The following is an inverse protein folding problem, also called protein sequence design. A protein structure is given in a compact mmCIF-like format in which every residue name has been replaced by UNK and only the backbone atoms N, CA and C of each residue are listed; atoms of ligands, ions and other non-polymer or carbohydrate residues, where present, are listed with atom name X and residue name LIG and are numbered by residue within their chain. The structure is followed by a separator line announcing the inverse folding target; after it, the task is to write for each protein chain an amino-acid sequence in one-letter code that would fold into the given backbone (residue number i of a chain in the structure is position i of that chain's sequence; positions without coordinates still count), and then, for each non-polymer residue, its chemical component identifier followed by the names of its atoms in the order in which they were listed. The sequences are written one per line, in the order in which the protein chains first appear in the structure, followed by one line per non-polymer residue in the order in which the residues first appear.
data_IF_085447292639
#
_entry.id   IF_085447292639
#
_cell.length_a   1.000
_cell.length_b   1.000
_cell.length_c   1.000
_cell.angle_alpha   90.00
_cell.angle_beta   90.00
_cell.angle_gamma   90.00
#
_symmetry.space_group_name_H-M   'P 1'
#
loop_
_entity.id
_entity.type
_entity.pdbx_description
1 polymer ?
#
# COMPACT_ATOMS: atom_id res chain seq x y z
N UNK A 1 -6.78 -12.14 -16.99
CA UNK A 1 -7.92 -12.66 -16.34
C UNK A 1 -8.65 -13.64 -16.64
N UNK A 2 -8.98 -14.70 -15.79
CA UNK A 2 -10.10 -15.51 -16.25
C UNK A 2 -10.97 -14.90 -15.74
N UNK A 3 -12.14 -14.06 -16.88
CA UNK A 3 -13.11 -14.10 -17.28
C UNK A 3 -14.45 -14.90 -16.08
N UNK A 4 -15.19 -14.53 -15.44
CA UNK A 4 -15.95 -15.61 -15.32
C UNK A 4 -17.04 -15.18 -15.80
N UNK A 5 -17.90 -16.43 -16.02
CA UNK A 5 -18.91 -16.29 -17.33
C UNK A 5 -20.10 -15.87 -16.35
N UNK A 6 -20.73 -14.69 -17.46
CA UNK A 6 -22.02 -14.20 -17.28
C UNK A 6 -23.35 -14.77 -17.55
N UNK A 7 -23.76 -15.39 -17.08
CA UNK A 7 -25.22 -16.22 -17.52
C UNK A 7 -26.11 -14.83 -17.33
N UNK A 8 -26.58 -14.60 -18.47
CA UNK A 8 -28.04 -13.86 -19.19
C UNK A 8 -28.95 -14.78 -19.73
N UNK A 9 -30.06 -14.96 -19.02
CA UNK A 9 -31.19 -15.81 -19.35
C UNK A 9 -32.20 -14.22 -20.18
N UNK A 10 -33.06 -14.83 -21.31
CA UNK A 10 -33.52 -13.89 -21.42
C UNK A 10 -35.40 -14.75 -21.75
N UNK A 11 -35.85 -14.17 -21.28
CA UNK A 11 -37.68 -14.48 -21.29
C UNK A 11 -37.94 -13.79 -23.07
N UNK A 12 -37.49 -12.13 -23.29
CA UNK A 12 -37.50 -12.23 -24.90
C UNK A 12 -36.24 -11.90 -25.30
N UNK A 13 -35.58 -12.24 -26.70
CA UNK A 13 -34.80 -11.01 -27.36
C UNK A 13 -35.29 -10.93 -28.74
N UNK A 14 -35.77 -10.08 -28.79
CA UNK A 14 -35.85 -9.55 -30.50
C UNK A 14 -34.70 -8.45 -30.87
N UNK A 15 -34.50 -8.76 -31.99
CA UNK A 15 -33.94 -7.66 -33.01
C UNK A 15 -34.06 -7.81 -34.12
N UNK A 16 -34.01 -6.46 -34.72
CA UNK A 16 -34.60 -6.42 -36.18
C UNK A 16 -33.84 -5.05 -36.64
N UNK A 17 -33.13 -5.56 -37.23
CA UNK A 17 -32.30 -4.09 -38.25
C UNK A 17 -32.33 -4.26 -39.66
N UNK A 18 -32.56 -3.60 -40.11
CA UNK A 18 -32.77 -3.12 -41.68
C UNK A 18 -32.41 -1.66 -42.05
N UNK A 19 -31.72 -1.86 -43.52
CA UNK A 19 -32.05 -0.32 -44.02
C UNK A 19 -32.98 -0.66 -45.14
N UNK A 20 -33.58 0.14 -45.30
CA UNK A 20 -34.83 0.73 -46.06
C UNK A 20 -35.15 2.03 -46.62
N UNK A 21 -34.99 2.29 -47.90
CA UNK A 21 -34.94 3.24 -48.57
C UNK A 21 -33.79 4.29 -47.93
N UNK A 22 -32.80 4.40 -47.50
CA UNK A 22 -31.50 5.33 -47.45
C UNK A 22 -31.55 5.35 -46.18
N UNK A 23 -32.62 4.78 -44.96
CA UNK A 23 -32.60 4.73 -43.95
C UNK A 23 -32.61 3.27 -43.51
N UNK A 24 -31.02 3.22 -42.37
CA UNK A 24 -31.23 2.49 -41.62
C UNK A 24 -31.56 2.13 -40.05
N UNK A 25 -32.72 1.46 -39.37
CA UNK A 25 -33.20 1.72 -38.30
C UNK A 25 -32.57 -0.08 -37.33
N UNK A 26 -33.12 0.14 -36.34
CA UNK A 26 -32.65 -1.15 -35.65
C UNK A 26 -33.49 -0.65 -33.87
N UNK A 27 -34.41 -2.12 -34.10
CA UNK A 27 -35.36 -1.77 -33.09
C UNK A 27 -34.96 -3.18 -31.97
N UNK A 28 -34.76 -3.44 -31.11
CA UNK A 28 -34.65 -4.31 -30.25
C UNK A 28 -35.37 -4.64 -28.99
N UNK A 29 -35.86 -5.59 -28.23
CA UNK A 29 -36.52 -5.93 -27.16
C UNK A 29 -35.66 -7.01 -26.21
N UNK A 30 -34.67 -6.62 -25.38
CA UNK A 30 -34.06 -7.30 -24.15
C UNK A 30 -35.04 -7.39 -22.91
N UNK A 31 -36.10 -8.75 -23.00
CA UNK A 31 -36.42 -8.55 -21.82
C UNK A 31 -35.67 -10.16 -20.67
N UNK A 32 -34.52 -9.53 -19.67
CA UNK A 32 -33.95 -10.52 -18.80
C UNK A 32 -35.06 -11.42 -18.15
N UNK A 33 -34.93 -12.93 -18.00
CA UNK A 33 -35.59 -13.81 -17.00
C UNK A 33 -35.29 -13.17 -15.74
N UNK A 34 -36.19 -13.06 -15.07
CA UNK A 34 -36.07 -12.71 -13.39
C UNK A 34 -35.63 -11.30 -13.30
N UNK A 35 -35.38 -10.52 -14.32
CA UNK A 35 -35.20 -9.27 -14.34
C UNK A 35 -35.68 -8.05 -15.33
N UNK A 36 -34.86 -6.75 -15.13
CA UNK A 36 -35.93 -5.99 -16.04
C UNK A 36 -35.84 -5.96 -17.60
N UNK A 37 -36.17 -4.75 -18.52
CA UNK A 37 -36.25 -4.99 -19.82
C UNK A 37 -35.13 -3.79 -20.27
N UNK A 38 -34.99 -3.84 -21.59
CA UNK A 38 -33.61 -3.00 -22.16
C UNK A 38 -34.46 -2.80 -23.65
N UNK A 39 -35.65 -1.65 -24.03
CA UNK A 39 -35.80 -1.92 -26.17
C UNK A 39 -35.52 -0.55 -25.85
N UNK A 40 -35.64 -0.38 -27.40
CA UNK A 40 -35.35 0.66 -28.42
C UNK A 40 -35.58 0.97 -29.66
N UNK A 41 -35.71 1.67 -30.38
CA UNK A 41 -35.64 2.29 -31.64
C UNK A 41 -34.93 2.69 -32.17
N UNK A 42 -34.01 3.06 -33.22
CA UNK A 42 -33.01 4.10 -33.46
C UNK A 42 -33.26 4.06 -35.02
N UNK A 43 -33.29 5.01 -35.65
CA UNK A 43 -33.10 5.31 -36.85
C UNK A 43 -32.17 6.34 -37.53
N UNK A 44 -31.64 5.82 -38.24
CA UNK A 44 -30.67 6.90 -39.53
C UNK A 44 -30.79 7.21 -40.70
N UNK A 45 -31.52 8.45 -40.70
CA UNK A 45 -31.24 8.58 -41.75
C UNK A 45 -30.31 9.09 -42.75
N UNK A 46 -30.03 9.10 -44.04
CA UNK A 46 -28.78 9.25 -45.04
C UNK A 46 -27.38 8.63 -44.38
N UNK A 47 -27.55 7.50 -44.09
CA UNK A 47 -26.16 6.81 -43.29
C UNK A 47 -24.91 7.24 -43.81
N UNK A 48 -25.06 7.20 -45.45
CA UNK A 48 -23.57 7.96 -46.04
C UNK A 48 -23.06 9.32 -46.01
N UNK A 49 -24.33 10.05 -46.04
CA UNK A 49 -23.67 11.70 -45.80
C UNK A 49 -24.22 12.44 -44.23
N UNK A 50 -25.49 12.22 -44.07
CA UNK A 50 -25.70 13.47 -43.11
C UNK A 50 -25.77 12.69 -41.63
N UNK A 51 -25.94 11.18 -41.40
CA UNK A 51 -26.32 10.48 -40.28
C UNK A 51 -27.51 11.11 -39.29
N UNK A 52 -28.81 11.24 -39.87
CA UNK A 52 -29.27 12.08 -39.14
C UNK A 52 -30.15 10.98 -38.06
N UNK A 53 -29.78 11.34 -36.75
CA UNK A 53 -30.54 10.02 -35.86
C UNK A 53 -31.40 10.35 -35.31
N UNK A 54 -32.41 9.71 -34.87
CA UNK A 54 -33.65 9.80 -34.30
C UNK A 54 -34.17 8.71 -33.53
N UNK A 55 -34.97 8.41 -32.18
CA UNK A 55 -35.22 7.40 -31.93
C UNK A 55 -35.27 7.57 -30.35
N UNK A 56 -35.76 6.16 -29.68
CA UNK A 56 -35.97 6.12 -28.16
C UNK A 56 -35.32 4.92 -27.57
N UNK A 57 -34.32 4.89 -26.91
CA UNK A 57 -34.04 4.20 -25.85
C UNK A 57 -34.75 4.30 -24.32
N UNK A 58 -34.90 3.12 -23.99
CA UNK A 58 -35.61 2.62 -22.25
C UNK A 58 -35.01 1.51 -21.81
N UNK A 59 -34.68 1.90 -20.87
CA UNK A 59 -34.19 0.83 -19.61
C UNK A 59 -35.36 0.24 -18.28
N UNK A 60 -35.78 0.03 -18.37
CA UNK A 60 -37.10 -0.66 -17.36
C UNK A 60 -36.59 -1.33 -16.12
N UNK A 61 -36.47 -1.07 -15.07
CA UNK A 61 -36.20 -1.84 -13.61
C UNK A 61 -34.86 -3.01 -13.99
N UNK A 62 -33.59 -2.75 -14.65
CA UNK A 62 -32.83 -3.65 -14.83
C UNK A 62 -32.27 -3.13 -13.16
N UNK A 63 -31.94 -4.98 -12.92
CA UNK A 63 -31.49 -4.98 -11.60
C UNK A 63 -29.44 -5.28 -11.81
N UNK A 64 -28.76 -4.19 -11.01
CA UNK A 64 -27.47 -4.35 -11.05
C UNK A 64 -27.16 -5.68 -10.40
N UNK A 65 -27.77 -6.62 -9.99
CA UNK A 65 -27.45 -8.05 -9.09
C UNK A 65 -26.84 -9.03 -10.30
N UNK A 66 -27.75 -8.57 -11.67
CA UNK A 66 -27.21 -9.03 -12.62
C UNK A 66 -25.70 -9.41 -13.46
N UNK A 67 -24.73 -8.58 -12.68
CA UNK A 67 -23.19 -8.68 -13.08
C UNK A 67 -22.60 -9.77 -11.93
N UNK A 68 -23.20 -9.90 -10.68
CA UNK A 68 -22.81 -10.38 -9.87
C UNK A 68 -21.78 -11.83 -10.02
N UNK A 69 -22.19 -13.03 -11.31
CA UNK A 69 -21.40 -14.09 -11.42
C UNK A 69 -20.38 -13.81 -12.20
N UNK A 70 -19.85 -12.46 -12.94
CA UNK A 70 -18.71 -12.11 -13.29
C UNK A 70 -18.03 -11.06 -12.47
N UNK A 71 -18.61 -11.24 -10.71
CA UNK A 71 -17.47 -10.61 -9.41
C UNK A 71 -16.96 -11.55 -8.99
N UNK A 72 -15.95 -11.20 -8.12
CA UNK A 72 -15.34 -12.16 -7.50
C UNK A 72 -15.69 -12.24 -6.26
N UNK A 73 -15.40 -13.33 -5.50
CA UNK A 73 -16.16 -13.90 -4.18
C UNK A 73 -15.94 -12.65 -3.25
N UNK A 74 -16.84 -12.75 -2.53
CA UNK A 74 -17.30 -11.16 -1.65
C UNK A 74 -17.42 -10.06 -2.37
N UNK A 75 -17.62 -10.11 -3.19
CA UNK A 75 -18.15 -8.71 -4.13
C UNK A 75 -19.85 -8.94 -4.68
N UNK A 76 -20.78 -7.56 -4.41
CA UNK A 76 -21.66 -8.26 -4.75
C UNK A 76 -22.27 -6.35 -5.61
N UNK A 77 -23.09 -6.67 -6.08
CA UNK A 77 -23.77 -5.04 -6.66
C UNK A 77 -25.30 -5.55 -6.29
N UNK A 78 -26.22 -4.79 -6.48
CA UNK A 78 -27.17 -4.29 -6.28
C UNK A 78 -28.14 -2.89 -6.91
N UNK A 79 -29.06 -2.73 -7.01
CA UNK A 79 -29.63 -1.06 -7.29
C UNK A 79 -30.57 -1.76 -9.09
N UNK A 80 -31.45 -0.81 -8.79
CA UNK A 80 -32.65 -0.27 -9.95
C UNK A 80 -31.72 0.50 -11.17
N UNK A 81 -31.33 0.24 -12.54
CA UNK A 81 -31.39 1.10 -13.37
C UNK A 81 -32.64 0.93 -14.23
N UNK A 82 -33.09 2.42 -14.68
CA UNK A 82 -34.43 3.24 -15.23
C UNK A 82 -33.84 4.24 -15.88
N UNK A 83 -34.11 4.23 -17.51
CA UNK A 83 -34.04 5.10 -18.31
C UNK A 83 -34.87 5.62 -19.46
N UNK A 84 -35.31 6.58 -19.46
CA UNK A 84 -36.15 7.00 -20.50
C UNK A 84 -35.30 7.96 -21.45
N UNK A 85 -35.12 7.93 -22.71
CA UNK A 85 -34.08 8.57 -23.26
C UNK A 85 -34.55 9.32 -24.98
N UNK A 86 -34.66 9.87 -25.41
CA UNK A 86 -35.04 10.39 -26.31
C UNK A 86 -33.89 10.95 -27.46
N UNK A 87 -33.48 10.31 -28.59
CA UNK A 87 -32.35 10.65 -29.47
C UNK A 87 -32.79 11.50 -30.66
N UNK A 88 -31.94 12.19 -31.39
CA UNK A 88 -32.03 13.00 -32.33
C UNK A 88 -30.89 13.98 -32.66
N UNK A 89 -31.02 14.72 -33.57
CA UNK A 89 -29.73 15.29 -34.54
C UNK A 89 -29.10 14.66 -35.41
N UNK A 90 -27.96 14.66 -35.50
CA UNK A 90 -26.75 13.75 -35.80
C UNK A 90 -25.49 12.99 -35.54
N UNK A 91 -25.02 12.45 -36.06
CA UNK A 91 -24.09 11.24 -35.50
C UNK A 91 -22.58 12.10 -35.04
N UNK A 92 -22.87 13.37 -36.15
CA UNK A 92 -21.72 14.81 -35.26
C UNK A 92 -21.96 15.65 -34.07
N UNK A 93 -24.10 15.59 -34.17
CA UNK A 93 -24.64 16.67 -33.18
C UNK A 93 -25.33 16.25 -32.39
N UNK A 94 -25.03 15.28 -31.53
CA UNK A 94 -26.66 13.89 -31.25
C UNK A 94 -26.93 15.04 -29.93
N UNK A 95 -28.15 15.24 -30.13
CA UNK A 95 -29.26 15.55 -29.02
C UNK A 95 -29.76 14.38 -28.35
N UNK A 96 -29.37 14.57 -27.34
CA UNK A 96 -30.36 13.26 -26.01
C UNK A 96 -31.18 14.39 -25.10
N UNK A 97 -32.34 13.62 -24.93
CA UNK A 97 -33.75 14.35 -23.76
C UNK A 97 -33.65 12.85 -23.12
N UNK A 98 -34.42 13.37 -22.24
CA UNK A 98 -34.76 12.37 -20.90
C UNK A 98 -33.62 12.47 -19.59
N UNK A 99 -34.04 11.08 -18.91
CA UNK A 99 -33.05 10.69 -17.95
C UNK A 99 -32.76 9.48 -17.66
N UNK A 100 -31.75 9.22 -16.78
CA UNK A 100 -30.87 8.22 -16.57
C UNK A 100 -31.13 8.03 -15.03
N UNK A 101 -31.39 6.99 -14.65
CA UNK A 101 -31.58 6.71 -12.76
C UNK A 101 -30.99 5.90 -12.41
N UNK A 102 -30.29 5.71 -11.12
CA UNK A 102 -29.64 4.44 -10.66
C UNK A 102 -30.32 4.67 -8.99
N UNK A 103 -31.14 3.75 -8.67
CA UNK A 103 -31.71 3.90 -7.45
C UNK A 103 -31.26 2.49 -6.60
N UNK A 104 -31.06 2.97 -5.47
CA UNK A 104 -30.60 1.85 -4.35
C UNK A 104 -29.42 1.66 -4.47
N UNK A 105 -28.70 1.43 -5.28
CA UNK A 105 -27.68 0.95 -5.77
C UNK A 105 -26.10 0.62 -4.04
N UNK A 106 -26.05 -0.46 -4.02
CA UNK A 106 -25.43 -1.32 -3.11
C UNK A 106 -24.14 -2.05 -3.81
N UNK A 107 -22.70 -1.57 -3.47
CA UNK A 107 -22.09 -2.07 -4.42
C UNK A 107 -20.75 -2.05 -3.30
N UNK A 108 -19.97 -3.79 -2.79
CA UNK A 108 -19.28 -4.12 -2.35
C UNK A 108 -18.58 -4.31 -3.22
N UNK A 109 -16.99 -4.05 -3.08
CA UNK A 109 -16.13 -4.80 -3.96
C UNK A 109 -14.89 -4.23 -3.34
N UNK A 110 -13.93 -4.87 -4.18
CA UNK A 110 -12.35 -4.11 -3.53
C UNK A 110 -11.86 -3.32 -4.49
N UNK A 111 -12.52 -3.37 -5.88
CA UNK A 111 -12.41 -2.23 -7.10
C UNK A 111 -13.04 -0.77 -6.22
N UNK A 112 -13.79 -0.92 -4.61
CA UNK A 112 -14.50 0.45 -4.18
C UNK A 112 -13.59 0.64 -2.90
N UNK A 113 -13.16 1.27 -2.73
CA UNK A 113 -12.57 2.23 -1.34
C UNK A 113 -13.32 2.32 0.07
N UNK A 114 -14.47 2.01 -0.17
CA UNK A 114 -15.86 2.25 1.08
C UNK A 114 -16.74 1.19 0.68
N UNK A 115 -17.76 1.17 1.24
CA UNK A 115 -18.57 0.15 1.46
C UNK A 115 -19.94 1.16 1.06
N UNK A 116 -20.64 0.72 -0.23
CA UNK A 116 -21.88 1.67 -0.37
C UNK A 116 -22.77 1.09 0.21
N UNK A 117 -23.78 1.82 0.90
CA UNK A 117 -25.13 1.13 1.61
C UNK A 117 -26.11 1.65 0.46
N UNK A 118 -26.47 2.53 0.13
CA UNK A 118 -27.57 3.16 -0.59
C UNK A 118 -26.82 4.30 -1.29
N UNK A 119 -27.03 4.25 -2.74
CA UNK A 119 -26.75 5.63 -3.71
C UNK A 119 -27.70 5.73 -4.83
N UNK A 120 -28.33 6.89 -5.04
CA UNK A 120 -29.42 7.26 -5.83
C UNK A 120 -28.58 8.33 -6.91
N UNK A 121 -28.25 7.63 -7.99
CA UNK A 121 -27.87 8.84 -9.37
C UNK A 121 -28.69 8.95 -10.28
N UNK A 122 -28.95 10.39 -10.74
CA UNK A 122 -29.92 10.80 -11.90
C UNK A 122 -28.89 11.67 -12.57
N UNK A 123 -29.02 11.52 -13.99
CA UNK A 123 -28.35 12.11 -15.06
C UNK A 123 -29.87 12.69 -15.94
N UNK A 124 -29.89 14.34 -16.03
CA UNK A 124 -30.94 14.45 -16.86
C UNK A 124 -30.23 15.00 -18.36
N UNK A 125 -30.89 14.83 -19.25
CA UNK A 125 -30.20 14.76 -20.69
C UNK A 125 -31.44 15.79 -21.24
N UNK A 126 -30.46 17.17 -21.68
CA UNK A 126 -30.95 18.61 -22.37
C UNK A 126 -30.35 18.77 -23.76
N UNK A 127 -30.85 17.54 -24.89
CA UNK A 127 -30.20 18.47 -25.94
C UNK A 127 -28.73 17.65 -25.78
N UNK A 128 -27.70 18.61 -26.12
CA UNK A 128 -25.94 18.35 -25.77
C UNK A 128 -25.30 18.71 -24.59
N UNK A 129 -26.30 18.76 -23.63
CA UNK A 129 -26.03 18.61 -21.98
C UNK A 129 -26.42 17.94 -21.25
N UNK A 130 -26.34 17.84 -20.11
CA UNK A 130 -26.29 17.37 -19.07
C UNK A 130 -26.42 17.65 -17.78
N UNK A 131 -26.97 17.31 -17.09
CA UNK A 131 -26.98 17.79 -15.68
C UNK A 131 -26.83 16.52 -14.78
N UNK A 132 -25.64 15.94 -13.82
CA UNK A 132 -25.42 14.76 -12.80
C UNK A 132 -25.96 15.63 -10.85
N UNK A 133 -26.75 14.66 -10.54
CA UNK A 133 -27.26 14.77 -9.01
C UNK A 133 -26.70 13.09 -8.43
N UNK A 134 -26.15 13.43 -7.23
CA UNK A 134 -25.79 11.93 -6.52
C UNK A 134 -25.88 12.15 -5.27
N UNK A 135 -26.52 11.16 -4.58
CA UNK A 135 -26.25 11.11 -3.21
C UNK A 135 -25.81 9.43 -2.70
N UNK A 136 -24.39 9.26 -2.49
CA UNK A 136 -23.90 8.02 -1.98
C UNK A 136 -23.98 8.28 -0.50
N UNK A 137 -24.67 6.84 0.09
CA UNK A 137 -24.09 6.65 1.69
C UNK A 137 -23.28 5.54 2.00
N UNK A 138 -22.49 5.59 3.11
CA UNK A 138 -21.54 4.64 3.48
C UNK A 138 -22.25 4.36 4.75
N UNK A 139 -21.74 3.21 5.53
CA UNK A 139 -21.60 3.56 7.16
C UNK A 139 -21.53 4.08 7.27
N UNK A 140 -20.86 5.44 7.68
CA UNK A 140 -20.53 6.57 8.83
C UNK A 140 -20.53 8.26 7.97
N UNK A 141 -21.25 8.24 6.36
CA UNK A 141 -20.71 9.52 5.84
C UNK A 141 -21.47 9.49 4.75
N UNK A 142 -21.78 10.41 3.94
CA UNK A 142 -22.98 10.64 2.85
C UNK A 142 -21.65 11.41 1.90
N UNK A 143 -21.67 11.24 0.54
CA UNK A 143 -21.22 12.07 -0.55
C UNK A 143 -22.12 12.06 -1.50
N UNK A 144 -21.99 13.50 -1.50
CA UNK A 144 -23.02 14.34 -2.64
C UNK A 144 -22.25 14.68 -3.68
N UNK A 145 -22.79 14.26 -5.30
CA UNK A 145 -22.37 14.41 -6.02
C UNK A 145 -23.19 15.35 -7.32
N UNK A 146 -22.48 16.45 -7.82
CA UNK A 146 -22.97 17.61 -8.41
C UNK A 146 -22.70 18.03 -9.59
N UNK A 147 -22.56 17.63 -10.99
CA UNK A 147 -21.90 17.98 -12.52
C UNK A 147 -23.28 18.08 -13.70
N UNK A 148 -22.05 18.83 -14.58
CA UNK A 148 -22.44 19.15 -15.53
C UNK A 148 -21.66 18.44 -16.79
N UNK A 149 -22.19 18.05 -17.80
CA UNK A 149 -21.83 18.21 -19.11
C UNK A 149 -22.04 18.70 -20.27
N UNK A 150 -20.84 18.86 -21.30
CA UNK A 150 -21.47 19.67 -22.57
C UNK A 150 -20.38 19.29 -23.75
N UNK A 151 -21.31 18.33 -24.55
CA UNK A 151 -20.82 18.20 -26.01
C UNK A 151 -21.26 18.74 -27.19
N UNK A 152 -21.46 19.81 -26.94
CA UNK A 152 -22.24 20.49 -28.45
C UNK A 152 -21.26 20.47 -29.30
N UNK A 153 -19.96 20.52 -29.39
CA UNK A 153 -18.84 20.01 -30.24
C UNK A 153 -18.23 18.62 -29.22
N UNK A 154 -18.35 17.72 -30.65
CA UNK A 154 -17.80 16.47 -29.69
C UNK A 154 -16.28 16.00 -29.80
N UNK A 155 -15.86 16.92 -30.41
CA UNK A 155 -14.11 17.33 -30.33
C UNK A 155 -12.97 18.25 -29.07
N UNK A 156 -14.85 18.54 -28.58
CA UNK A 156 -14.38 19.82 -27.71
C UNK A 156 -15.12 19.47 -26.36
N UNK A 157 -15.72 18.27 -26.00
CA UNK A 157 -16.39 17.88 -25.10
C UNK A 157 -15.82 18.64 -23.69
N UNK A 158 -16.88 18.86 -22.80
CA UNK A 158 -16.29 19.38 -21.40
C UNK A 158 -17.64 18.05 -20.80
N UNK A 159 -16.82 17.59 -19.43
CA UNK A 159 -17.74 17.24 -18.47
C UNK A 159 -17.29 17.73 -16.93
N UNK A 160 -18.23 17.73 -16.37
CA UNK A 160 -17.31 18.30 -14.71
C UNK A 160 -18.34 18.14 -13.35
N UNK A 161 -17.73 17.42 -12.52
CA UNK A 161 -18.40 16.32 -11.71
C UNK A 161 -17.60 17.80 -9.83
N UNK A 162 -18.77 17.93 -8.98
CA UNK A 162 -18.52 18.10 -8.13
C UNK A 162 -18.59 17.17 -7.08
N UNK A 163 -17.97 16.55 -6.33
CA UNK A 163 -18.15 15.35 -5.19
C UNK A 163 -17.56 16.28 -3.66
N UNK A 164 -18.42 16.27 -2.84
CA UNK A 164 -18.51 16.85 -1.59
C UNK A 164 -18.96 15.67 -0.63
N UNK A 165 -18.23 15.31 0.58
CA UNK A 165 -18.38 14.29 1.57
C UNK A 165 -17.99 14.84 2.71
N UNK A 166 -18.14 14.49 3.98
CA UNK A 166 -18.21 14.11 5.27
C UNK A 166 -18.11 12.54 5.81
N UNK A 167 -17.03 12.52 6.26
CA UNK A 167 -16.12 11.42 7.03
C UNK A 167 -16.27 9.82 6.30
N UNK A 168 -16.26 9.84 5.28
CA UNK A 168 -16.69 8.57 4.13
C UNK A 168 -15.20 7.48 5.10
N UNK A 169 -16.05 6.50 5.29
CA UNK A 169 -14.49 5.92 5.88
C UNK A 169 -14.20 4.97 4.45
N UNK A 170 -12.75 4.52 4.36
CA UNK A 170 -12.11 4.13 3.28
C UNK A 170 -11.62 3.14 4.01
N UNK A 171 -11.39 1.74 3.87
CA UNK A 171 -10.55 0.77 4.59
C UNK A 171 -9.74 -0.04 3.35
N UNK A 172 -8.76 0.10 3.41
CA UNK A 172 -7.68 -0.94 2.49
C UNK A 172 -6.87 -1.75 3.84
N UNK A 173 -7.78 -3.13 3.98
CA UNK A 173 -6.79 -4.27 4.84
C UNK A 173 -5.94 -4.67 4.17
N UNK A 174 -4.93 -5.19 5.12
CA UNK A 174 -4.78 -5.37 6.65
C UNK A 174 -4.42 -3.71 7.15
N UNK A 175 -4.24 -2.72 6.08
CA UNK A 175 -3.11 -1.83 6.79
C UNK A 175 -3.97 -0.34 7.05
N UNK A 176 -5.05 -0.02 6.23
CA UNK A 176 -5.25 1.53 6.30
C UNK A 176 -7.06 1.12 6.55
N UNK A 177 -7.06 2.28 7.87
CA UNK A 177 -8.46 3.13 7.68
C UNK A 177 -8.78 4.59 8.18
N UNK A 178 -9.20 5.14 6.95
CA UNK A 178 -8.98 6.37 7.13
C UNK A 178 -10.65 7.32 7.20
N UNK A 179 -11.08 7.82 8.23
CA UNK A 179 -12.09 9.19 7.35
C UNK A 179 -11.86 10.36 6.25
N UNK A 180 -12.78 10.51 5.42
CA UNK A 180 -12.28 11.49 4.70
C UNK A 180 -13.15 12.58 4.31
N UNK A 181 -13.37 13.33 4.44
CA UNK A 181 -14.18 14.47 4.00
C UNK A 181 -13.26 14.94 2.59
N UNK A 182 -14.01 15.03 1.19
CA UNK A 182 -13.38 15.96 0.14
C UNK A 182 -14.54 16.96 0.39
N UNK A 183 -13.92 17.68 -0.88
CA UNK A 183 -14.30 18.88 -1.36
C UNK A 183 -13.59 18.67 -2.80
N UNK A 184 -14.19 17.87 -3.68
CA UNK A 184 -13.01 17.91 -5.16
C UNK A 184 -13.98 18.39 -6.39
N UNK A 185 -13.32 18.87 -7.28
CA UNK A 185 -13.81 18.76 -8.75
C UNK A 185 -12.87 18.14 -9.57
N UNK A 186 -13.79 17.19 -10.20
CA UNK A 186 -13.17 16.19 -11.15
C UNK A 186 -13.74 16.79 -12.68
N UNK A 187 -12.90 17.28 -13.41
CA UNK A 187 -13.29 17.65 -15.05
C UNK A 187 -12.60 17.06 -16.18
N UNK A 188 -13.21 16.91 -17.16
CA UNK A 188 -12.68 15.95 -18.21
C UNK A 188 -13.27 16.70 -19.39
N UNK A 189 -12.14 16.33 -20.59
CA UNK A 189 -12.22 16.77 -21.74
C UNK A 189 -11.24 15.89 -22.54
N UNK A 190 -11.35 15.91 -23.73
CA UNK A 190 -10.46 14.96 -24.90
C UNK A 190 -9.47 14.95 -24.68
N UNK A 191 -8.51 15.63 -24.06
CA UNK A 191 -7.17 15.92 -23.70
C UNK A 191 -6.65 16.06 -22.37
N UNK A 192 -7.24 15.89 -21.66
CA UNK A 192 -6.95 15.85 -19.98
C UNK A 192 -8.20 15.75 -19.26
N UNK A 193 -7.46 14.75 -17.93
CA UNK A 193 -9.24 14.52 -16.71
C UNK A 193 -7.61 15.49 -15.60
N UNK A 194 -8.44 16.14 -15.03
CA UNK A 194 -8.34 16.97 -13.92
C UNK A 194 -9.04 16.63 -12.79
N UNK A 195 -8.17 16.56 -11.64
CA UNK A 195 -8.75 16.66 -10.36
C UNK A 195 -8.24 17.52 -9.41
N UNK A 196 -9.23 18.46 -9.02
CA UNK A 196 -8.74 19.37 -7.99
C UNK A 196 -9.45 19.08 -6.70
N UNK A 197 -8.87 20.27 -5.98
CA UNK A 197 -9.84 20.43 -4.34
C UNK A 197 -8.79 20.01 -3.21
N UNK A 198 -9.84 19.64 -2.23
CA UNK A 198 -9.24 19.67 -1.05
C UNK A 198 -9.64 18.35 -0.06
N UNK A 199 -9.01 17.58 1.04
CA UNK A 199 -9.43 16.83 1.55
C UNK A 199 -8.96 16.78 2.19
N UNK A 200 -9.82 16.45 3.79
CA UNK A 200 -9.73 16.73 5.42
C UNK A 200 -9.37 15.37 5.61
N UNK A 201 -8.72 15.03 6.61
CA UNK A 201 -8.97 13.83 6.97
C UNK A 201 -8.50 13.91 8.40
N UNK A 202 -10.01 13.86 9.19
CA UNK A 202 -10.28 14.27 10.55
C UNK A 202 -9.79 12.92 11.69
N UNK A 203 -9.65 11.52 10.94
CA UNK A 203 -8.82 10.54 11.99
C UNK A 203 -8.62 9.23 10.54
N UNK A 204 -7.69 9.05 10.82
CA UNK A 204 -7.10 7.44 10.52
C UNK A 204 -6.22 6.73 11.39
N UNK A 205 -6.21 5.16 11.06
CA UNK A 205 -5.35 3.97 11.87
C UNK A 205 -5.08 3.46 10.77
N UNK A 206 -2.89 3.89 10.76
CA UNK A 206 -2.10 3.07 9.99
C UNK A 206 -1.56 2.63 10.74
N UNK A 207 -1.74 0.53 9.97
CA UNK A 207 -1.21 0.06 10.73
C UNK A 207 -0.06 -1.02 9.83
N UNK A 208 1.21 -1.05 9.83
CA UNK A 208 2.19 -1.86 9.16
C UNK A 208 2.99 -2.44 9.79
N UNK A 209 2.49 -4.22 9.66
CA UNK A 209 3.53 -5.38 10.43
C UNK A 209 4.76 -5.62 9.48
N UNK A 210 3.80 -6.06 8.67
CA UNK A 210 5.21 -6.59 7.41
C UNK A 210 4.66 -5.80 5.60
N UNK A 211 5.91 -5.39 5.72
CA UNK A 211 6.19 -4.83 3.86
C UNK A 211 5.66 -6.57 3.13
N UNK A 212 4.29 -6.53 2.37
CA UNK A 212 4.18 -7.41 1.60
C UNK A 212 5.37 -7.81 0.46
N UNK A 213 5.71 -9.10 0.09
CA UNK A 213 7.00 -9.25 -0.76
C UNK A 213 6.52 -8.30 -2.21
N UNK A 214 5.17 -7.83 -2.89
CA UNK A 214 4.82 -6.98 -3.62
C UNK A 214 5.74 -5.04 -3.12
N UNK A 215 6.23 -5.17 -1.71
CA UNK A 215 6.68 -3.85 -1.90
C UNK A 215 8.27 -3.45 -2.50
N UNK A 216 8.49 -4.95 -2.79
CA UNK A 216 9.56 -4.67 -3.86
C UNK A 216 9.59 -3.83 -5.30
N UNK A 217 9.45 -2.31 -5.24
CA UNK A 217 8.79 -1.86 -6.38
C UNK A 217 10.12 -2.71 -7.79
N UNK A 218 9.01 -2.86 -8.82
CA UNK A 218 9.58 -2.96 -10.12
C UNK A 218 10.72 -2.06 -10.62
N UNK A 219 11.72 -2.47 -10.68
CA UNK A 219 12.82 -2.21 -11.58
C UNK A 219 12.18 -0.95 -12.64
N UNK A 220 12.98 0.38 -12.91
CA UNK A 220 12.44 1.17 -13.82
C UNK A 220 12.93 0.65 -15.56
N UNK A 221 13.50 -0.25 -15.47
CA UNK A 221 14.15 -0.72 -16.46
C UNK A 221 13.51 -2.51 -16.52
N UNK A 222 12.64 -2.63 -16.11
CA UNK A 222 11.51 -3.71 -16.52
C UNK A 222 10.80 -3.50 -17.47
N UNK A 223 10.88 -4.20 -18.55
CA UNK A 223 10.27 -4.49 -20.37
C UNK A 223 9.55 -5.95 -20.23
N UNK A 224 7.94 -5.46 -19.65
CA UNK A 224 7.43 -6.68 -19.95
C UNK A 224 7.42 -6.95 -21.50
N UNK A 225 7.16 -7.97 -21.20
CA UNK A 225 7.15 -9.27 -22.64
C UNK A 225 5.87 -9.81 -22.62
N UNK A 226 5.55 -9.61 -23.95
CA UNK A 226 4.06 -10.58 -24.37
C UNK A 226 4.77 -12.31 -23.97
N UNK A 227 3.38 -13.13 -25.15
CA UNK A 227 3.99 -14.56 -24.85
C UNK A 227 4.68 -14.78 -26.11
N UNK A 228 5.50 -13.83 -26.47
CA UNK A 228 6.27 -13.89 -27.98
C UNK A 228 7.59 -13.04 -27.37
N UNK A 229 8.02 -13.32 -26.54
CA UNK A 229 9.35 -12.03 -25.69
C UNK A 229 9.50 -11.37 -26.18
N UNK A 230 8.20 -10.49 -26.64
CA UNK A 230 8.20 -8.98 -27.61
C UNK A 230 7.96 -8.25 -26.53
N UNK A 231 8.63 -6.91 -26.29
CA UNK A 231 8.40 -5.75 -25.63
C UNK A 231 6.96 -5.23 -25.45
N UNK A 232 6.16 -5.61 -24.53
CA UNK A 232 4.58 -4.74 -24.97
C UNK A 232 5.10 -3.33 -24.46
N UNK A 233 4.75 -2.54 -25.42
CA UNK A 233 4.61 -1.04 -25.11
C UNK A 233 3.75 -0.69 -24.08
N UNK A 234 3.81 0.31 -22.85
CA UNK A 234 2.84 0.25 -21.87
C UNK A 234 1.80 1.11 -22.70
N UNK A 235 0.03 0.67 -23.04
CA UNK A 235 -0.81 1.20 -23.57
C UNK A 235 -0.72 2.60 -22.49
N UNK A 236 0.24 3.52 -22.61
CA UNK A 236 -0.43 4.55 -21.77
C UNK A 236 -1.99 4.86 -22.43
N UNK A 237 -2.47 5.42 -21.05
CA UNK A 237 -3.58 5.77 -21.01
C UNK A 237 -3.81 7.23 -22.09
N UNK A 238 -4.80 7.02 -23.24
CA UNK A 238 -5.04 7.72 -24.20
C UNK A 238 -5.37 9.48 -23.71
N UNK A 239 -5.82 9.40 -22.42
CA UNK A 239 -6.09 10.94 -21.70
C UNK A 239 -4.63 11.03 -20.63
N UNK A 240 -3.99 12.02 -20.58
CA UNK A 240 -2.70 12.35 -19.47
C UNK A 240 -4.40 12.82 -18.20
N UNK A 241 -4.08 12.39 -17.27
CA UNK A 241 -4.27 12.99 -15.37
C UNK A 241 -3.43 13.53 -14.72
N UNK A 242 -4.59 15.02 -14.39
CA UNK A 242 -3.66 15.65 -13.66
C UNK A 242 -4.48 15.92 -12.38
N UNK A 243 -3.85 15.99 -10.72
CA UNK A 243 -4.52 16.40 -9.76
C UNK A 243 -3.54 17.26 -9.29
N UNK A 244 -4.38 18.41 -8.40
CA UNK A 244 -3.91 19.48 -7.54
C UNK A 244 -4.77 18.79 -6.11
N UNK A 245 -4.70 18.32 -5.03
CA UNK A 245 -5.17 18.35 -3.92
C UNK A 245 -4.40 18.52 -2.99
N UNK A 246 -5.38 19.06 -1.87
CA UNK A 246 -4.61 19.54 -0.80
C UNK A 246 -5.18 18.91 0.30
N UNK A 247 -4.40 17.81 1.23
CA UNK A 247 -5.08 16.89 1.95
C UNK A 247 -4.30 18.06 3.27
N UNK A 248 -5.38 17.43 3.99
CA UNK A 248 -4.93 18.41 5.31
C UNK A 248 -4.94 16.92 6.53
N UNK A 249 -4.18 16.56 7.50
CA UNK A 249 -4.58 15.42 8.15
C UNK A 249 -4.23 16.25 9.50
N UNK A 250 -5.95 16.19 9.91
CA UNK A 250 -6.09 16.44 11.34
C UNK A 250 -5.77 15.65 12.50
N UNK A 251 -6.57 15.83 13.99
CA UNK A 251 -5.95 15.56 15.03
C UNK A 251 -5.52 14.04 15.77
N UNK A 252 -6.59 13.67 15.07
CA UNK A 252 -6.65 11.90 15.02
C UNK A 252 -6.22 10.94 14.25
N UNK A 253 -5.31 11.01 13.80
CA UNK A 253 -4.48 10.40 12.68
C UNK A 253 -3.18 9.91 13.55
N UNK A 254 -3.12 8.30 13.35
CA UNK A 254 -2.18 7.78 14.00
C UNK A 254 -1.50 6.54 13.35
N UNK A 255 -0.41 6.20 13.23
CA UNK A 255 0.51 5.71 12.70
C UNK A 255 1.19 4.32 13.70
N UNK A 256 1.25 2.95 13.66
CA UNK A 256 1.25 1.52 14.05
C UNK A 256 2.77 1.06 13.37
N UNK A 257 3.90 1.41 12.75
CA UNK A 257 4.76 1.08 11.90
C UNK A 257 6.00 0.92 12.76
N UNK A 258 6.77 -0.59 11.89
CA UNK A 258 8.09 -0.45 12.54
C UNK A 258 8.47 0.12 13.83
N UNK A 259 7.74 -0.57 14.61
CA UNK A 259 7.65 -0.40 15.98
C UNK A 259 7.54 1.63 16.24
N UNK A 260 7.12 2.59 15.84
CA UNK A 260 7.07 3.20 15.49
C UNK A 260 5.36 3.74 15.91
N UNK A 261 5.11 4.05 17.39
CA UNK A 261 3.20 4.38 17.78
C UNK A 261 3.63 5.80 17.63
N UNK A 262 3.19 6.72 16.55
CA UNK A 262 2.90 7.90 16.87
C UNK A 262 1.44 8.35 16.14
N UNK A 263 1.28 10.15 17.17
CA UNK A 263 -0.04 10.49 15.71
C UNK A 263 0.88 11.54 14.96
N UNK A 264 0.14 11.56 13.82
CA UNK A 264 0.77 12.78 12.82
C UNK A 264 -0.62 13.84 12.60
N UNK A 265 0.19 14.79 12.59
CA UNK A 265 -0.82 15.90 11.88
C UNK A 265 -0.23 16.52 10.62
N UNK A 266 -0.81 17.93 10.33
CA UNK A 266 0.19 18.55 8.86
C UNK A 266 -0.80 18.66 7.57
N UNK A 267 0.10 19.29 7.02
CA UNK A 267 -0.90 20.12 5.73
C UNK A 267 0.16 19.68 4.10
N UNK A 268 -0.48 18.87 3.13
CA UNK A 268 0.33 18.17 2.13
C UNK A 268 -0.22 18.79 0.76
N UNK A 269 0.23 19.13 -0.30
CA UNK A 269 -0.15 19.55 -1.61
C UNK A 269 0.03 18.33 -2.38
N UNK A 270 -0.73 17.21 -2.53
CA UNK A 270 -0.64 16.37 -4.10
C UNK A 270 -0.29 16.74 -5.06
N UNK A 271 0.60 16.88 -6.46
CA UNK A 271 0.76 17.28 -7.45
C UNK A 271 1.06 16.14 -8.52
N UNK A 272 -0.01 15.73 -9.14
CA UNK A 272 0.37 14.79 -10.16
C UNK A 272 0.21 15.06 -11.57
N UNK A 273 1.20 15.59 -12.02
CA UNK A 273 1.11 15.57 -14.44
C UNK A 273 1.99 14.34 -14.63
N UNK A 274 2.66 14.60 -15.68
CA UNK A 274 3.29 13.81 -16.98
C UNK A 274 4.17 13.10 -16.34
N UNK A 275 5.14 14.18 -15.21
CA UNK A 275 6.11 13.79 -14.91
C UNK A 275 6.11 12.93 -14.03
N UNK A 276 5.23 12.85 -13.31
CA UNK A 276 5.09 11.64 -12.23
C UNK A 276 4.36 12.48 -11.02
N UNK A 277 4.04 11.56 -9.72
CA UNK A 277 3.52 12.02 -8.44
C UNK A 277 4.78 13.35 -7.48
N UNK A 278 4.21 14.62 -7.12
CA UNK A 278 4.88 14.94 -6.47
C UNK A 278 4.28 15.49 -4.95
N UNK A 279 5.34 16.03 -3.56
CA UNK A 279 3.78 15.89 -3.01
C UNK A 279 4.94 17.65 -1.94
N UNK A 280 4.42 18.13 -1.57
CA UNK A 280 4.93 19.39 -0.71
C UNK A 280 4.20 20.03 0.17
N UNK A 281 4.89 20.16 1.19
CA UNK A 281 4.12 20.53 2.71
C UNK A 281 5.24 20.17 3.96
N UNK A 282 4.29 19.30 4.68
CA UNK A 282 4.80 19.07 6.06
C UNK A 282 4.05 17.84 6.68
N UNK A 283 4.59 17.22 7.42
CA UNK A 283 4.10 16.30 8.50
C UNK A 283 4.47 16.35 9.86
N UNK A 284 4.10 16.93 10.82
CA UNK A 284 4.25 16.78 12.26
C UNK A 284 4.19 15.84 12.80
N UNK A 285 4.46 15.31 14.00
CA UNK A 285 4.68 14.16 14.88
C UNK A 285 4.51 14.60 16.64
N UNK A 286 3.23 15.22 16.54
CA UNK A 286 3.20 16.09 17.67
C UNK A 286 3.39 14.90 18.94
N UNK A 287 3.34 13.89 18.82
CA UNK A 287 3.38 12.81 20.11
C UNK A 287 3.37 11.34 19.46
N UNK A 288 4.86 10.63 20.01
CA UNK A 288 5.04 9.53 19.63
C UNK A 288 5.81 8.74 20.74
N UNK A 289 5.83 7.16 20.38
CA UNK A 289 7.02 5.89 20.97
C UNK A 289 7.38 5.64 20.03
N UNK A 290 8.60 5.47 20.41
CA UNK A 290 9.76 4.36 19.01
C UNK A 290 9.91 3.50 19.94
N UNK A 291 9.50 1.87 20.28
CA UNK A 291 9.88 0.90 20.56
C UNK A 291 10.49 -0.35 19.68
N UNK A 292 11.66 -0.46 19.48
CA UNK A 292 12.33 -1.68 18.76
C UNK A 292 13.35 -1.24 18.88
N UNK A 293 14.31 -2.73 18.90
CA UNK A 293 15.87 -3.13 19.41
C UNK A 293 16.25 -3.24 20.62
N UNK A 294 15.13 -3.19 21.52
CA UNK A 294 14.96 -3.11 23.36
C UNK A 294 14.85 -1.73 23.90
N UNK A 295 15.23 -0.64 22.82
CA UNK A 295 14.98 0.82 23.21
C UNK A 295 13.13 1.25 23.45
N UNK A 296 13.07 2.00 24.20
CA UNK A 296 12.01 2.80 24.34
C UNK A 296 12.10 4.02 24.60
N UNK A 297 12.20 5.08 23.24
CA UNK A 297 11.94 6.35 23.26
C UNK A 297 10.66 7.46 22.97
N UNK A 298 10.90 8.09 23.82
CA UNK A 298 9.78 9.06 23.81
C UNK A 298 9.70 10.31 22.42
N UNK A 299 9.00 10.36 21.65
CA UNK A 299 9.37 11.13 20.31
C UNK A 299 9.23 12.96 20.97
N UNK A 300 9.86 13.42 21.36
CA UNK A 300 10.00 15.24 21.67
C UNK A 300 9.07 16.13 20.16
N UNK A 301 9.94 15.71 19.52
CA UNK A 301 9.85 16.80 17.93
C UNK A 301 10.00 15.81 16.91
N UNK A 302 8.85 15.71 15.68
CA UNK A 302 9.45 14.90 14.63
C UNK A 302 8.70 15.80 13.78
N UNK A 303 9.14 16.00 12.51
CA UNK A 303 8.90 16.72 11.41
C UNK A 303 9.46 16.36 9.89
N UNK A 304 8.30 15.98 8.96
CA UNK A 304 8.91 15.56 8.09
C UNK A 304 8.30 16.70 6.63
N UNK A 305 9.50 16.76 6.05
CA UNK A 305 8.94 18.57 4.80
C UNK A 305 9.40 17.39 3.94
N UNK A 306 8.29 17.77 2.79
CA UNK A 306 8.02 17.02 1.33
C UNK A 306 8.48 17.98 0.40
N UNK A 307 8.74 18.11 -0.55
CA UNK A 307 9.30 19.03 -1.44
C UNK A 307 10.04 18.64 -3.09
N UNK A 308 8.62 17.55 -3.04
CA UNK A 308 8.64 16.73 -4.24
C UNK A 308 8.33 15.79 -4.14
N UNK A 309 9.30 14.79 -4.29
CA UNK A 309 9.55 12.94 -4.22
C UNK A 309 8.93 12.95 -2.98
N UNK A 310 8.12 12.11 -3.26
CA UNK A 310 7.06 11.42 -2.17
C UNK A 310 7.64 10.53 -1.11
N UNK A 311 8.75 9.56 -1.37
CA UNK A 311 9.74 8.99 -1.13
C UNK A 311 10.97 9.57 -0.14
N UNK A 312 11.60 10.66 -0.62
CA UNK A 312 12.38 11.48 0.47
C UNK A 312 12.20 12.75 1.06
N UNK A 313 11.21 12.53 2.00
CA UNK A 313 11.20 13.64 2.67
C UNK A 313 12.46 13.92 3.74
N UNK A 314 12.68 15.69 3.84
CA UNK A 314 13.52 15.89 4.85
C UNK A 314 12.69 15.40 6.33
N UNK A 315 13.50 14.90 7.32
CA UNK A 315 13.41 14.80 8.45
C UNK A 315 13.99 15.40 9.39
N UNK A 316 13.49 15.49 10.31
CA UNK A 316 13.82 16.53 11.56
C UNK A 316 12.99 15.97 12.92
N UNK A 317 13.67 15.28 13.31
CA UNK A 317 13.33 14.41 14.08
C UNK A 317 14.13 14.13 15.47
N UNK A 318 13.82 14.12 16.83
CA UNK A 318 14.38 13.83 18.31
C UNK A 318 13.53 13.35 19.05
N UNK A 319 13.91 12.29 19.76
CA UNK A 319 13.82 10.84 20.46
C UNK A 319 14.49 11.20 21.56
N UNK A 320 14.13 10.90 22.84
CA UNK A 320 14.66 10.63 24.03
C UNK A 320 14.37 8.95 24.37
N UNK A 321 15.46 9.12 25.24
CA UNK A 321 15.12 7.50 26.20
C UNK A 321 13.91 7.86 27.40
N UNK A 322 12.78 7.21 27.65
CA UNK A 322 12.25 7.51 28.82
C UNK A 322 12.80 7.53 30.25
N UNK A 323 12.39 8.67 30.46
CA UNK A 323 13.35 9.47 31.91
C UNK A 323 13.06 8.33 33.15
N UNK A 324 11.86 7.53 33.19
CA UNK A 324 11.58 6.70 34.05
C UNK A 324 13.24 5.64 34.12
N UNK A 325 13.48 4.95 32.96
CA UNK A 325 14.23 4.07 32.78
C UNK A 325 15.53 4.36 32.25
N UNK A 326 16.28 5.61 33.14
CA UNK A 326 17.22 6.19 33.10
C UNK A 326 18.39 7.00 34.44
N UNK A 327 19.41 6.33 35.01
CA UNK A 327 19.65 6.92 36.06
C UNK A 327 20.41 8.14 35.63
N UNK A 328 20.96 8.34 37.08
CA UNK A 328 21.79 10.05 37.24
C UNK A 328 20.79 11.44 36.41
N UNK A 329 19.46 11.10 36.36
CA UNK A 329 18.87 12.20 35.99
C UNK A 329 19.12 13.04 34.43
N UNK A 330 20.13 11.80 33.48
CA UNK A 330 20.14 12.43 32.63
C UNK A 330 19.84 12.07 31.51
N UNK A 331 19.19 12.71 30.45
CA UNK A 331 18.26 13.01 29.43
C UNK A 331 19.10 11.96 28.31
N UNK A 332 19.03 11.27 27.53
CA UNK A 332 19.88 10.66 26.62
C UNK A 332 18.91 10.84 25.36
N UNK A 333 19.53 10.99 24.45
CA UNK A 333 18.59 10.90 22.82
C UNK A 333 18.99 10.87 21.46
N UNK A 334 18.23 10.63 20.91
CA UNK A 334 18.53 10.85 19.31
C UNK A 334 17.90 11.54 18.90
N UNK A 335 18.65 12.28 17.79
CA UNK A 335 18.34 12.95 16.44
C UNK A 335 18.04 12.74 15.31
N UNK A 336 17.73 12.68 14.26
CA UNK A 336 17.56 12.13 13.27
C UNK A 336 17.27 13.48 11.94
N UNK A 337 18.70 13.50 11.02
CA UNK A 337 18.55 14.72 10.15
C UNK A 337 18.79 14.49 8.80
N UNK A 338 18.10 15.54 7.67
CA UNK A 338 18.69 15.07 6.37
C UNK A 338 17.41 13.94 5.56
N UNK A 339 17.83 13.50 4.30
CA UNK A 339 16.87 12.89 3.60
C UNK A 339 17.02 11.08 4.34
N UNK A 340 15.45 10.56 3.87
CA UNK A 340 14.83 9.95 4.10
C UNK A 340 15.33 8.76 3.70
N UNK A 341 16.13 8.46 2.61
CA UNK A 341 16.76 7.75 1.95
C UNK A 341 18.45 7.53 2.73
N UNK A 342 18.93 8.84 2.83
CA UNK A 342 20.12 9.21 3.32
C UNK A 342 20.18 9.99 4.86
N UNK A 343 19.80 9.59 5.73
CA UNK A 343 19.48 10.30 7.06
C UNK A 343 20.99 10.30 7.58
N UNK A 344 21.03 11.40 8.85
CA UNK A 344 22.22 12.01 9.74
C UNK A 344 21.60 11.58 10.88
N UNK A 345 22.31 10.18 11.94
CA UNK A 345 21.86 9.77 13.08
C UNK A 345 23.29 10.79 13.89
N UNK A 346 22.39 11.28 14.78
CA UNK A 346 23.52 11.95 16.21
C UNK A 346 22.83 11.57 17.58
N UNK A 347 23.73 11.16 18.42
CA UNK A 347 23.55 10.82 19.89
C UNK A 347 23.79 11.83 20.54
N UNK A 348 22.67 12.41 21.57
CA UNK A 348 22.69 13.38 22.50
C UNK A 348 22.81 12.76 23.66
N UNK A 349 23.21 14.10 25.11
CA UNK A 349 23.00 13.46 26.54
C UNK A 349 23.06 15.35 27.00
N UNK A 350 21.62 15.34 28.05
CA UNK A 350 21.39 16.43 28.78
C UNK A 350 21.96 15.94 30.41
N UNK A 351 22.69 16.06 31.00
CA UNK A 351 24.16 17.04 30.46
C UNK A 351 24.65 16.63 29.59
N UNK A 352 25.19 17.65 28.87
CA UNK A 352 26.22 17.10 27.66
C UNK A 352 26.89 15.86 28.00
N UNK A 353 27.37 15.17 27.36
CA UNK A 353 28.29 14.14 27.84
C UNK A 353 29.06 13.79 26.47
N UNK A 354 30.51 12.73 26.37
CA UNK A 354 30.90 12.05 25.67
C UNK A 354 29.92 11.32 24.65
N UNK A 355 30.55 11.35 23.52
CA UNK A 355 29.32 10.44 22.42
C UNK A 355 29.18 9.01 23.12
N UNK A 356 30.19 8.14 23.41
CA UNK A 356 29.96 7.12 24.16
C UNK A 356 29.51 6.90 25.12
N UNK A 357 29.54 7.75 26.32
CA UNK A 357 28.98 7.89 27.47
C UNK A 357 27.07 7.96 27.14
N UNK A 358 26.98 8.86 26.29
CA UNK A 358 25.68 9.59 25.70
C UNK A 358 24.61 7.99 24.91
N UNK A 359 25.85 7.49 24.33
CA UNK A 359 24.95 5.97 23.66
C UNK A 359 24.92 5.04 24.74
N UNK A 360 26.19 5.10 26.00
CA UNK A 360 25.64 4.17 26.90
C UNK A 360 24.49 4.58 27.77
N UNK A 361 24.13 6.08 27.67
CA UNK A 361 22.80 5.68 28.53
C UNK A 361 21.42 6.06 27.37
N UNK A 362 21.42 6.00 26.49
CA UNK A 362 20.79 5.88 25.50
C UNK A 362 20.48 4.08 25.23
N UNK A 363 21.31 3.16 25.05
CA UNK A 363 20.92 2.00 25.25
C UNK A 363 21.11 1.00 26.54
N UNK A 364 21.65 1.51 27.70
CA UNK A 364 21.51 0.49 29.05
C UNK A 364 20.61 1.85 29.76
N UNK A 365 21.04 3.16 30.13
CA UNK A 365 19.67 3.93 30.91
C UNK A 365 20.82 4.26 32.10
N UNK A 366 22.31 3.68 31.67
CA UNK A 366 23.67 4.30 32.72
C UNK A 366 24.72 4.64 32.35
N UNK A 367 26.01 5.56 32.73
CA UNK A 367 26.66 5.58 32.28
C UNK A 367 28.22 4.12 32.21
N UNK A 368 29.02 4.71 31.66
CA UNK A 368 30.48 3.61 31.53
C UNK A 368 30.81 3.38 32.65
N UNK A 369 30.64 3.88 33.86
CA UNK A 369 31.19 3.69 35.24
C UNK A 369 30.75 3.09 35.98
N UNK A 370 30.67 1.52 36.33
CA UNK A 370 31.77 1.01 37.23
C UNK A 370 32.67 -0.51 36.75
N UNK A 371 33.50 -0.39 36.70
CA UNK A 371 34.36 -1.62 36.41
C UNK A 371 35.06 -1.53 34.97
N UNK A 372 36.48 -1.28 34.94
CA UNK A 372 36.88 -1.26 33.24
C UNK A 372 36.65 -3.06 32.82
N UNK A 373 35.76 -3.85 33.04
CA UNK A 373 35.54 -5.18 32.45
C UNK A 373 34.30 -5.23 31.54
N UNK A 374 33.38 -3.96 31.47
CA UNK A 374 32.29 -3.56 31.16
C UNK A 374 32.62 -3.30 29.31
N UNK A 375 33.56 -2.47 28.86
CA UNK A 375 34.11 -1.96 27.89
C UNK A 375 33.75 -2.93 26.74
N UNK A 376 34.54 -4.09 27.04
CA UNK A 376 35.18 -5.77 26.11
C UNK A 376 33.19 -5.91 26.29
N UNK A 377 32.57 -6.79 27.20
CA UNK A 377 31.89 -7.02 27.55
C UNK A 377 30.23 -6.24 25.98
N UNK A 378 30.48 -5.59 26.51
CA UNK A 378 29.56 -3.98 25.55
C UNK A 378 30.05 -4.42 23.76
N UNK A 379 30.90 -3.98 23.52
CA UNK A 379 31.35 -4.84 22.36
C UNK A 379 31.21 -6.37 21.70
N UNK A 380 31.32 -7.03 22.94
CA UNK A 380 30.48 -8.22 22.93
C UNK A 380 29.24 -8.92 22.66
N UNK A 381 28.80 -8.02 23.15
CA UNK A 381 26.87 -8.04 23.38
C UNK A 381 26.65 -7.07 22.10
N UNK A 382 27.34 -6.35 21.19
CA UNK A 382 26.88 -5.59 19.91
C UNK A 382 27.63 -6.42 18.78
N UNK A 383 28.18 -6.87 18.96
CA UNK A 383 28.89 -8.26 18.16
C UNK A 383 27.39 -9.34 18.48
N UNK A 384 27.34 -9.93 19.20
CA UNK A 384 26.47 -10.82 19.23
C UNK A 384 25.05 -10.08 19.32
N UNK A 385 24.64 -9.13 19.23
CA UNK A 385 23.15 -8.97 18.97
C UNK A 385 23.20 -8.54 16.91
N UNK A 386 24.33 -8.29 16.31
CA UNK A 386 24.60 -7.84 14.81
C UNK A 386 24.62 -9.48 13.98
N UNK A 387 25.06 -10.25 14.79
CA UNK A 387 24.99 -11.89 14.74
C UNK A 387 23.81 -12.68 15.21
N UNK A 388 23.06 -12.47 16.03
CA UNK A 388 21.48 -12.59 16.45
C UNK A 388 20.35 -12.21 15.18
N UNK A 389 20.51 -10.88 14.57
CA UNK A 389 19.93 -10.41 13.60
C UNK A 389 20.51 -11.31 12.51
N UNK A 390 21.28 -11.79 12.19
CA UNK A 390 21.78 -12.79 10.91
C UNK A 390 21.42 -14.25 11.15
N UNK A 391 21.07 -14.35 12.61
CA UNK A 391 20.88 -15.68 13.01
C UNK A 391 19.51 -16.27 12.17
N UNK A 392 18.51 -15.51 11.79
CA UNK A 392 17.20 -15.96 11.07
C UNK A 392 17.50 -16.28 9.17
N UNK A 393 18.33 -15.35 9.10
CA UNK A 393 18.96 -15.39 7.41
C UNK A 393 19.65 -16.00 7.06
N UNK A 394 20.91 -16.66 8.30
CA UNK A 394 21.86 -17.75 8.17
C UNK A 394 21.25 -19.34 7.99
N UNK A 395 20.13 -19.49 8.55
CA UNK A 395 19.99 -20.80 8.53
C UNK A 395 19.46 -21.36 7.19
N UNK A 396 18.86 -20.34 6.53
CA UNK A 396 18.21 -20.62 4.93
C UNK A 396 19.54 -20.86 3.73
N UNK A 397 20.56 -20.38 4.26
CA UNK A 397 21.42 -20.13 3.50
C UNK A 397 22.40 -21.50 3.53
N UNK A 398 22.27 -22.07 5.13
CA UNK A 398 22.79 -23.58 5.29
C UNK A 398 22.08 -24.66 4.18
N UNK A 399 21.14 -24.63 4.53
CA UNK A 399 20.26 -25.81 3.83
C UNK A 399 20.51 -25.69 2.09
N UNK A 400 20.61 -24.48 1.72
CA UNK A 400 20.77 -24.68 0.20
C UNK A 400 22.18 -25.32 0.01
N UNK A 401 23.27 -25.51 1.05
CA UNK A 401 24.53 -25.64 0.78
C UNK A 401 24.52 -27.29 1.29
N UNK A 402 23.83 -27.95 1.92
CA UNK A 402 23.40 -29.32 2.74
C UNK A 402 23.83 -29.23 4.15
N UNK A 403 23.98 -27.82 4.76
CA UNK A 403 23.96 -28.06 5.83
C UNK A 403 22.73 -27.62 6.92
N UNK A 404 22.61 -28.29 7.88
CA UNK A 404 21.63 -28.21 9.03
C UNK A 404 22.16 -27.50 10.20
N UNK A 405 20.77 -26.72 10.37
CA UNK A 405 21.08 -25.86 11.92
C UNK A 405 22.45 -25.44 11.89
N UNK A 406 22.53 -24.45 10.91
CA UNK A 406 23.62 -23.40 10.77
C UNK A 406 23.59 -22.49 11.95
N UNK A 407 24.26 -22.22 12.96
CA UNK A 407 24.40 -21.22 13.76
C UNK A 407 25.70 -20.51 13.55
N UNK A 408 25.54 -19.09 14.26
CA UNK A 408 26.67 -18.28 14.21
C UNK A 408 26.52 -18.13 15.79
N UNK A 409 27.89 -17.91 17.23
CA UNK A 409 27.49 -18.02 17.99
C UNK A 409 28.89 -17.20 18.45
N UNK A 410 28.54 -16.81 19.59
CA UNK A 410 30.04 -16.44 20.81
C UNK A 410 30.62 -17.01 21.73
N UNK A 411 31.96 -17.74 21.83
CA UNK A 411 32.15 -18.36 23.11
C UNK A 411 33.10 -17.59 23.30
N UNK A 412 33.44 -18.01 24.69
CA UNK A 412 34.56 -18.09 25.72
C UNK A 412 34.58 -16.24 26.33
N UNK A 413 35.80 -16.01 27.36
CA UNK A 413 35.55 -14.69 27.46
C UNK A 413 37.09 -14.63 28.06
N UNK A 414 37.23 -13.07 27.66
CA UNK A 414 38.15 -12.33 28.25
C UNK A 414 39.32 -12.90 26.20
N UNK A 415 40.54 -12.89 26.87
CA UNK A 415 41.06 -13.23 25.76
C UNK A 415 41.28 -15.02 25.20
N UNK A 416 40.28 -15.43 25.43
CA UNK A 416 40.08 -16.43 24.34
C UNK A 416 38.55 -16.46 24.12
N UNK A 417 38.16 -15.14 24.16
CA UNK A 417 36.78 -15.08 23.26
C UNK A 417 36.42 -15.36 21.56
N UNK A 418 35.98 -16.18 21.67
CA UNK A 418 36.11 -16.53 19.89
C UNK A 418 34.98 -16.45 19.20
N UNK A 419 34.59 -16.10 18.09
CA UNK A 419 33.61 -15.96 17.18
C UNK A 419 33.18 -18.01 16.46
N UNK A 420 32.40 -18.40 16.78
CA UNK A 420 31.82 -19.86 16.15
C UNK A 420 30.66 -19.77 15.43
N UNK A 421 31.50 -20.47 13.88
CA UNK A 421 30.11 -21.24 13.03
C UNK A 421 29.83 -22.56 13.27
N UNK A 422 29.15 -22.94 13.80
CA UNK A 422 28.53 -24.75 13.68
C UNK A 422 27.18 -25.06 12.97
N UNK A 423 27.43 -25.86 12.41
CA UNK A 423 26.00 -26.84 12.28
C UNK A 423 26.73 -28.39 11.66
N UNK A 424 25.40 -29.38 11.28
CA UNK A 424 25.21 -30.40 10.88
C UNK A 424 25.24 -30.54 9.56
N UNK A 425 26.63 -31.26 9.56
CA UNK A 425 27.00 -31.39 7.34
C UNK A 425 26.18 -33.24 7.58
N UNK A 426 26.25 -33.94 8.16
CA UNK A 426 25.33 -35.25 8.15
C UNK A 426 24.84 -35.69 9.21
N UNK A 427 23.76 -36.61 8.86
CA UNK A 427 23.07 -36.93 10.63
C UNK A 427 23.89 -37.46 11.87
N UNK A 428 24.17 -36.69 12.79
CA UNK A 428 25.13 -36.87 13.74
C UNK A 428 26.38 -36.67 13.72
N UNK A 429 27.00 -36.24 12.51
CA UNK A 429 27.89 -35.07 12.54
C UNK A 429 28.24 -33.61 12.24
N UNK A 430 28.49 -33.07 13.54
CA UNK A 430 28.32 -31.56 13.57
C UNK A 430 30.14 -31.22 13.13
N UNK A 431 29.47 -29.66 12.73
CA UNK A 431 31.25 -29.23 12.00
C UNK A 431 30.85 -27.77 13.12
N UNK A 432 32.21 -27.08 14.03
CA UNK A 432 32.44 -26.00 14.49
C UNK A 432 33.65 -25.68 14.07
N UNK A 433 33.32 -24.17 13.41
CA UNK A 433 34.61 -23.67 13.15
C UNK A 433 34.56 -22.10 14.18
N UNK A 434 35.61 -21.87 15.02
CA UNK A 434 35.77 -20.92 15.76
C UNK A 434 37.22 -20.36 15.71
N UNK A 435 36.56 -18.81 15.48
CA UNK A 435 38.32 -17.96 15.17
C UNK A 435 38.51 -17.33 16.45
N UNK A 436 39.25 -17.18 17.19
CA UNK A 436 39.62 -16.04 18.07
C UNK A 436 39.88 -14.76 17.93
N UNK A 437 38.99 -13.99 18.95
CA UNK A 437 38.81 -12.77 18.47
C UNK A 437 40.14 -11.62 18.83
N UNK A 438 40.52 -11.83 19.63
CA UNK A 438 41.92 -11.52 19.57
C UNK A 438 43.34 -11.93 19.62
N UNK A 439 43.22 -13.12 19.53
CA UNK A 439 44.45 -13.96 19.55
C UNK A 439 44.38 -14.55 17.34
N UNK A 440 43.20 -14.28 16.61
CA UNK A 440 43.37 -14.51 15.46
C UNK A 440 43.49 -16.65 15.25
N UNK A 441 43.68 -16.92 16.35
CA UNK A 441 43.25 -18.63 16.45
C UNK A 441 42.24 -19.22 15.75
N UNK A 442 42.25 -20.20 14.71
CA UNK A 442 41.46 -21.04 14.18
C UNK A 442 41.36 -22.23 14.98
N UNK A 443 40.00 -22.44 15.40
CA UNK A 443 39.64 -24.18 15.51
C UNK A 443 39.20 -24.52 14.80
N UNK A 444 39.13 -26.06 14.26
CA UNK A 444 37.78 -26.88 13.70
C UNK A 444 37.52 -28.03 14.78
N UNK A 445 36.32 -28.25 15.00
CA UNK A 445 35.80 -28.78 16.05
C UNK A 445 34.95 -29.50 15.29
N UNK A 446 35.14 -31.16 15.10
CA UNK A 446 34.36 -32.43 14.20
C UNK A 446 33.76 -33.23 15.43
N UNK A 447 32.67 -33.12 15.55
CA UNK A 447 31.94 -34.00 16.53
C UNK A 447 30.98 -35.37 15.81
N UNK A 448 30.93 -36.35 15.89
CA UNK A 448 30.40 -37.35 15.30
C UNK A 448 29.93 -37.96 16.80
N UNK A 449 28.35 -38.06 16.73
CA UNK A 449 27.59 -39.08 17.69
C UNK A 449 27.62 -40.83 16.71
N UNK A 450 28.13 -41.63 17.94
CA UNK A 450 28.33 -43.14 17.58
C UNK A 450 27.29 -43.24 17.88
N UNK A 451 26.77 -43.35 19.21
CA UNK A 451 25.77 -43.83 19.79
C UNK A 451 24.55 -42.87 20.87
N UNK A 452 23.50 -43.50 21.07
CA UNK A 452 23.03 -42.26 21.99
C UNK A 452 23.70 -42.41 23.26
N UNK A 453 24.08 -40.84 23.32
CA UNK A 453 24.99 -40.18 24.81
C UNK A 453 26.17 -40.63 24.41
N UNK A 454 26.93 -41.24 23.42
CA UNK A 454 28.54 -41.36 22.93
C UNK A 454 28.77 -41.00 21.62
N UNK A 455 29.80 -39.74 22.08
CA UNK A 455 30.32 -38.90 20.83
C UNK A 455 32.17 -39.07 20.73
N UNK A 456 32.45 -38.99 19.48
CA UNK A 456 33.58 -39.00 19.17
C UNK A 456 33.81 -37.37 18.94
N UNK A 457 35.08 -36.93 19.23
CA UNK A 457 35.24 -35.50 18.90
C UNK A 457 36.88 -35.23 18.59
N UNK A 458 36.88 -34.96 17.74
CA UNK A 458 38.29 -34.04 17.15
C UNK A 458 38.23 -32.47 16.88
N UNK A 459 39.77 -32.55 17.55
CA UNK A 459 39.21 -30.95 17.89
C UNK A 459 40.89 -30.70 17.06
N UNK A 460 41.07 -29.38 16.19
CA UNK A 460 41.91 -28.96 15.44
C UNK A 460 42.60 -27.41 15.38
N UNK A 461 43.30 -26.90 16.48
CA UNK A 461 43.76 -25.94 16.28
C UNK A 461 45.33 -25.78 16.73
N UNK A 462 45.81 -25.06 17.75
CA UNK A 462 46.67 -25.04 18.19
C UNK A 462 47.44 -26.50 18.42
N UNK A 463 46.60 -27.34 19.27
CA UNK A 463 47.01 -28.82 19.31
C UNK A 463 46.05 -29.44 18.61
N UNK A 464 46.35 -30.38 18.24
CA UNK A 464 45.24 -31.95 17.80
C UNK A 464 45.02 -32.80 19.05
N UNK A 465 43.80 -32.78 19.18
CA UNK A 465 43.24 -33.69 19.92
C UNK A 465 41.98 -35.03 19.36
N UNK A 466 41.73 -35.86 20.11
CA UNK A 466 40.71 -36.76 20.09
C UNK A 466 39.94 -37.05 20.91
N UNK A 467 38.82 -36.86 21.42
CA UNK A 467 38.47 -37.51 22.52
C UNK A 467 37.23 -37.83 22.17
N UNK A 468 36.75 -38.59 23.17
CA UNK A 468 35.58 -40.09 23.50
C UNK A 468 34.90 -39.06 24.46
N UNK A 469 33.56 -38.96 24.28
CA UNK A 469 32.38 -37.86 25.49
C UNK A 469 31.39 -39.16 25.51
N UNK A 470 31.42 -39.28 26.94
CA UNK A 470 30.09 -39.91 27.26
C UNK A 470 29.24 -38.88 27.89
N UNK A 471 27.90 -38.84 28.06
CA UNK A 471 26.84 -37.82 28.54
C UNK A 471 26.05 -38.33 29.51
N UNK A 472 25.93 -37.69 30.93
CA UNK A 472 25.25 -38.70 31.58
C UNK A 472 24.10 -37.23 31.65
N UNK A 473 22.94 -38.33 31.69
CA UNK A 473 21.88 -37.14 32.23
C UNK A 473 21.28 -37.53 34.02
N UNK A 474 21.22 -36.70 34.69
CA UNK A 474 20.82 -36.90 36.36
C UNK A 474 18.92 -36.68 36.23
#
# INVERSE_FOLDING_TARGET
MQGNALPIAFDTLALNAGLNNGRAQADWRIKLTNNGQFDGNIQVADPQVRRTISGNVNITNISLALINPALMKGESAAGMLNANLRLGGSAQKPLVFGRLALDRAKVQGHWMPFDMTDARLAVNFNGMTSTLEGLLSTTRGQLNLAGDADWRDINAWRARIAAKGDKLRVTVPPMIRIDVSPDLVFEATPQLFSLNGKVDIPWARITVQELPESAVGVSSDEVMLDDQLKPIQPKTASIPINSNLMIHVGNDVRLDAFGLKARLKGDLKVVQDKKGLGLNGQIDIPSGRFHAYGQDLIVRKGQLMFSGPPDQPLLNIEAIRNPESTEDDVTAGVRVTGLADAPKLEVFSDPAKSQQEALSYLLRGQGLNSSGADGNAMTSMLIGMGVAQSGQLVGKIGEAFGVSNLALDTQGVGDNSQVVVSGYVLPGLQVKYGVGIFDSLATLTLRYRLMPKLYLEAVSGLDQALDLLYQFEF
#
